data_IF_830128323754
#
_entry.id   IF_830128323754
#
_cell.length_a   1.000
_cell.length_b   1.000
_cell.length_c   1.000
_cell.angle_alpha   90.00
_cell.angle_beta   90.00
_cell.angle_gamma   90.00
#
_symmetry.space_group_name_H-M   'P 1'
#
loop_
_entity.id
_entity.type
_entity.pdbx_description
1 polymer ?
#
# COMPACT_ATOMS: atom_id res chain seq x y z
N UNK A 1 9.77 40.14 5.76
CA UNK A 1 9.68 39.13 6.92
C UNK A 1 8.65 38.75 6.28
N UNK A 2 8.36 37.87 5.88
CA UNK A 2 7.40 36.70 5.13
C UNK A 2 8.07 35.66 4.20
N UNK A 3 9.39 36.05 3.95
CA UNK A 3 9.90 34.73 3.37
C UNK A 3 10.82 33.39 3.74
N UNK A 4 10.64 34.07 5.16
CA UNK A 4 11.49 32.97 6.19
C UNK A 4 10.33 31.74 6.89
N UNK A 5 8.96 32.02 6.91
CA UNK A 5 8.37 31.13 7.63
C UNK A 5 7.81 29.56 6.36
N UNK A 6 8.03 30.39 5.28
CA UNK A 6 8.29 28.93 3.95
C UNK A 6 9.30 28.09 3.66
N UNK A 7 10.34 28.67 4.58
CA UNK A 7 11.83 27.97 4.32
C UNK A 7 11.82 27.31 5.78
N UNK A 8 10.80 27.34 6.74
CA UNK A 8 10.82 26.06 7.53
C UNK A 8 9.80 24.95 7.77
N UNK A 9 9.71 25.10 6.40
CA UNK A 9 8.65 23.58 6.21
C UNK A 9 9.75 23.13 4.51
N UNK A 10 10.62 23.02 5.32
CA UNK A 10 11.77 22.17 4.79
C UNK A 10 10.85 20.87 3.81
N UNK A 11 10.58 20.44 2.97
CA UNK A 11 10.21 18.87 2.75
C UNK A 11 11.24 18.02 2.67
N UNK A 12 12.44 18.50 2.92
CA UNK A 12 13.73 17.47 3.81
C UNK A 12 13.73 17.47 4.80
N UNK A 13 13.08 18.25 5.89
CA UNK A 13 13.06 17.43 7.24
C UNK A 13 11.81 16.93 7.58
N UNK A 14 10.86 16.97 6.70
CA UNK A 14 9.53 16.05 6.87
C UNK A 14 10.17 14.69 6.11
N UNK A 15 10.97 14.63 4.96
CA UNK A 15 11.28 13.42 4.61
C UNK A 15 12.94 13.27 5.70
N UNK A 16 13.19 13.72 6.28
CA UNK A 16 14.87 13.04 6.61
C UNK A 16 14.06 12.58 8.51
N UNK A 17 13.26 12.78 9.10
CA UNK A 17 13.09 12.59 10.28
C UNK A 17 12.07 11.26 10.33
N UNK A 18 10.78 11.14 9.60
CA UNK A 18 9.96 9.93 10.05
C UNK A 18 9.47 9.53 8.87
N UNK A 19 10.23 9.32 7.22
CA UNK A 19 9.86 8.80 6.61
C UNK A 19 9.88 7.53 6.50
N UNK A 20 9.08 6.85 6.78
CA UNK A 20 8.81 5.26 6.42
C UNK A 20 9.28 4.87 4.91
N UNK A 21 9.66 4.93 3.78
CA UNK A 21 9.92 4.41 2.83
C UNK A 21 8.78 3.54 2.58
N UNK A 22 7.35 4.01 1.98
CA UNK A 22 6.35 2.88 1.09
C UNK A 22 6.72 2.71 0.19
N UNK A 23 7.29 1.13 -0.16
CA UNK A 23 7.14 0.71 -1.51
C UNK A 23 5.87 0.58 -2.33
N UNK A 24 5.97 1.84 -3.84
CA UNK A 24 4.79 1.72 -4.69
C UNK A 24 4.80 1.01 -5.54
N UNK A 25 3.86 0.49 -6.24
CA UNK A 25 3.72 0.01 -7.26
C UNK A 25 4.62 0.73 -8.65
N UNK A 26 5.07 0.00 -9.73
CA UNK A 26 5.54 0.87 -10.75
C UNK A 26 4.10 1.54 -11.69
N UNK A 27 4.67 2.14 -12.48
CA UNK A 27 3.48 2.45 -13.93
C UNK A 27 2.82 1.17 -14.74
N UNK A 28 4.03 0.24 -14.93
CA UNK A 28 4.45 -0.63 -15.67
C UNK A 28 2.95 -1.85 -15.27
N UNK A 29 3.28 -1.98 -13.87
CA UNK A 29 2.51 -3.11 -12.78
C UNK A 29 0.85 -2.90 -12.57
N UNK A 30 0.47 -1.04 -12.55
CA UNK A 30 -0.56 -0.50 -12.40
C UNK A 30 -1.43 -0.75 -13.86
N UNK A 31 -0.29 -0.51 -14.93
CA UNK A 31 -1.49 -0.81 -16.05
C UNK A 31 -2.16 -2.37 -16.96
N UNK A 32 -1.19 -3.83 -16.12
CA UNK A 32 -1.06 -4.73 -16.22
C UNK A 32 -2.39 -5.20 -14.98
N UNK A 33 -2.20 -4.66 -13.91
CA UNK A 33 -3.63 -4.87 -12.87
C UNK A 33 -5.15 -3.97 -13.71
N UNK A 34 -4.76 -2.78 -14.19
CA UNK A 34 -6.01 -2.47 -14.83
C UNK A 34 -6.64 -2.95 -15.69
N UNK A 35 -5.62 -3.72 -16.45
CA UNK A 35 -6.01 -4.62 -17.89
C UNK A 35 -6.52 -5.95 -17.51
N UNK A 36 -6.38 -6.71 -15.99
CA UNK A 36 -6.99 -8.09 -15.99
C UNK A 36 -8.22 -7.91 -15.69
N UNK A 37 -9.07 -8.90 -16.16
CA UNK A 37 -10.57 -9.47 -15.27
C UNK A 37 -10.33 -9.60 -13.97
N UNK A 38 -11.37 -8.65 -13.50
CA UNK A 38 -11.65 -9.29 -11.89
C UNK A 38 -12.96 -10.44 -12.28
N UNK A 39 -12.62 -11.54 -11.21
CA UNK A 39 -13.37 -12.34 -11.00
C UNK A 39 -14.98 -11.87 -10.31
N UNK A 40 -15.92 -12.80 -10.89
CA UNK A 40 -17.30 -12.19 -10.59
C UNK A 40 -17.84 -12.19 -9.07
N UNK A 41 -16.80 -13.20 -8.25
CA UNK A 41 -16.67 -13.41 -6.65
C UNK A 41 -15.31 -13.20 -6.27
N UNK A 42 -15.22 -12.28 -5.62
CA UNK A 42 -14.03 -11.52 -4.99
C UNK A 42 -14.09 -12.28 -3.14
N UNK A 43 -12.92 -12.75 -2.90
CA UNK A 43 -12.23 -13.17 -1.79
C UNK A 43 -12.28 -12.17 -0.79
N UNK A 44 -12.50 -11.77 0.70
CA UNK A 44 -11.80 -11.15 1.23
C UNK A 44 -11.35 -11.41 2.08
N UNK A 45 -9.64 -11.34 2.00
CA UNK A 45 -8.83 -11.22 3.35
C UNK A 45 -8.78 -10.18 4.41
N UNK A 46 -9.54 -10.54 5.58
CA UNK A 46 -9.72 -9.54 6.67
C UNK A 46 -8.19 -8.95 6.95
N UNK A 47 -7.84 -7.85 7.26
CA UNK A 47 -6.74 -6.99 7.88
C UNK A 47 -6.90 -6.48 9.52
N UNK A 48 -6.40 -6.43 10.39
CA UNK A 48 -6.35 -5.97 11.44
C UNK A 48 -5.56 -4.61 11.44
N UNK A 49 -6.09 -3.59 11.65
CA UNK A 49 -5.41 -2.24 12.25
C UNK A 49 -4.68 -1.69 10.91
N UNK A 50 -5.20 -1.87 9.66
CA UNK A 50 -4.43 -1.62 8.41
C UNK A 50 -5.40 -1.15 7.41
N UNK A 51 -4.99 -0.05 7.11
CA UNK A 51 -5.65 0.04 5.86
C UNK A 51 -4.57 0.41 4.36
N UNK A 52 -4.78 -0.32 3.30
CA UNK A 52 -4.07 -0.61 2.08
C UNK A 52 -4.52 0.33 1.05
N UNK A 53 -3.84 1.59 0.58
CA UNK A 53 -4.08 2.41 -0.40
C UNK A 53 -4.08 2.00 -2.18
N UNK A 54 -4.15 2.40 -2.96
CA UNK A 54 -4.22 1.81 -4.26
C UNK A 54 -2.71 1.89 -4.61
N UNK A 55 -1.86 1.50 -5.32
CA UNK A 55 -1.01 1.78 -5.52
C UNK A 55 0.52 0.88 -4.45
N UNK A 56 -0.33 0.68 -3.17
CA UNK A 56 0.76 0.37 -2.04
C UNK A 56 1.29 -0.75 -2.27
N UNK A 57 1.91 -1.37 -1.89
CA UNK A 57 3.05 -2.91 -2.18
C UNK A 57 3.16 -2.88 -0.46
N UNK A 58 2.52 -3.61 0.46
CA UNK A 58 3.20 -4.26 1.55
C UNK A 58 2.99 -5.80 2.20
N UNK A 59 3.85 -5.99 2.75
CA UNK A 59 4.44 -7.55 2.65
C UNK A 59 3.28 -7.48 4.09
N UNK A 60 2.27 -9.09 4.00
CA UNK A 60 1.33 -9.31 5.26
C UNK A 60 1.92 -10.66 5.39
N UNK A 61 1.71 -10.53 7.05
CA UNK A 61 1.76 -12.31 7.52
C UNK A 61 0.32 -12.58 7.48
N UNK A 62 0.09 -13.92 7.00
CA UNK A 62 -0.92 -14.89 7.72
C UNK A 62 -0.76 -15.64 8.58
N UNK A 63 -1.35 -16.02 9.53
CA UNK A 63 -1.26 -16.54 10.49
C UNK A 63 -2.22 -17.55 10.92
N UNK A 64 -3.55 -17.24 10.94
CA UNK A 64 -4.67 -17.90 11.33
C UNK A 64 -5.16 -18.96 9.80
N UNK A 65 -5.79 -19.89 10.34
CA UNK A 65 -5.46 -21.07 9.24
C UNK A 65 -6.70 -20.83 8.11
N UNK A 66 -7.84 -20.10 8.52
CA UNK A 66 -8.69 -19.14 8.27
C UNK A 66 -8.16 -18.62 6.38
N UNK A 67 -7.45 -17.72 7.13
CA UNK A 67 -6.67 -16.51 6.15
C UNK A 67 -6.09 -17.71 5.18
N UNK A 68 -4.79 -18.54 5.86
CA UNK A 68 -4.36 -19.37 4.96
C UNK A 68 -5.15 -20.41 4.15
N UNK A 69 -6.56 -20.91 4.11
CA UNK A 69 -7.41 -21.56 3.31
C UNK A 69 -7.87 -20.22 2.44
N UNK A 70 -8.25 -19.24 2.79
CA UNK A 70 -8.40 -18.43 1.91
C UNK A 70 -7.62 -18.12 0.58
N UNK A 71 -6.43 -17.34 0.96
CA UNK A 71 -5.16 -17.96 0.40
C UNK A 71 -4.88 -18.44 -0.96
N UNK A 72 -5.22 -20.23 0.03
CA UNK A 72 -5.01 -20.89 -1.19
C UNK A 72 -5.87 -21.56 -2.37
N UNK A 73 -7.45 -21.23 -1.63
CA UNK A 73 -9.06 -21.27 -2.60
C UNK A 73 -8.28 -20.42 -3.59
N UNK A 74 -8.06 -19.36 -3.70
CA UNK A 74 -7.36 -18.14 -4.66
C UNK A 74 -6.08 -18.28 -5.55
N UNK A 75 -5.29 -18.84 -5.17
CA UNK A 75 -4.23 -19.32 -5.85
C UNK A 75 -4.14 -20.85 -6.00
#
# INVERSE_FOLDING_TARGET
MLHRIMDSLSLSDIINESTEFIPLMTSDDEVEINSTDLPEELAILPLRNTVIFPGVVAPITAGRDKSLRLIRSIT
#
